data_IF_266911922653
#
_entry.id   IF_266911922653
#
_cell.length_a   1.000
_cell.length_b   1.000
_cell.length_c   1.000
_cell.angle_alpha   90.00
_cell.angle_beta   90.00
_cell.angle_gamma   90.00
#
_symmetry.space_group_name_H-M   'P 1'
#
loop_
_entity.id
_entity.type
_entity.pdbx_description
1 polymer ?
#
# COMPACT_ATOMS: atom_id res chain seq x y z
N UNK A 1 13.09 -20.69 9.10
CA UNK A 1 12.79 -19.50 9.22
C UNK A 1 12.15 -19.13 7.06
N UNK A 2 12.59 -19.54 6.49
CA UNK A 2 12.27 -19.35 5.26
C UNK A 2 10.59 -19.63 5.05
N UNK A 3 9.81 -20.89 5.31
CA UNK A 3 9.15 -20.68 4.93
C UNK A 3 7.46 -20.12 6.09
N UNK A 4 7.84 -19.59 7.19
CA UNK A 4 7.42 -18.62 8.13
C UNK A 4 7.38 -17.02 7.36
N UNK A 5 8.54 -16.35 6.71
CA UNK A 5 8.13 -15.14 5.61
C UNK A 5 8.16 -15.31 4.81
N UNK A 6 7.47 -16.39 3.77
CA UNK A 6 6.42 -16.76 2.75
C UNK A 6 4.86 -16.83 3.46
N UNK A 7 4.84 -17.56 4.53
CA UNK A 7 3.17 -17.10 5.02
C UNK A 7 3.19 -15.81 5.16
N UNK A 8 3.97 -15.23 5.84
CA UNK A 8 3.82 -13.61 6.58
C UNK A 8 3.54 -12.70 4.88
N UNK A 9 4.73 -13.37 3.78
CA UNK A 9 4.10 -12.64 2.78
C UNK A 9 2.60 -12.68 2.07
N UNK A 10 2.39 -14.18 2.49
CA UNK A 10 0.97 -14.29 1.72
C UNK A 10 0.04 -13.58 2.63
N UNK A 11 0.03 -13.65 3.78
CA UNK A 11 -0.98 -12.83 5.19
C UNK A 11 -1.20 -11.41 4.55
N UNK A 12 -0.23 -10.52 4.24
CA UNK A 12 0.15 -9.24 3.73
C UNK A 12 -0.22 -9.27 2.43
N UNK A 13 -0.11 -10.18 1.86
CA UNK A 13 -0.62 -9.66 0.55
C UNK A 13 -2.12 -9.81 -0.04
N UNK A 14 -2.72 -10.91 0.98
CA UNK A 14 -4.21 -10.97 1.08
C UNK A 14 -4.76 -10.21 1.93
N UNK A 15 -4.60 -9.74 3.17
CA UNK A 15 -4.48 -8.34 3.67
C UNK A 15 -4.62 -6.91 2.82
N UNK A 16 -3.28 -6.89 2.12
CA UNK A 16 -3.89 -5.98 1.21
C UNK A 16 -4.69 -5.62 -0.05
N UNK A 17 -5.25 -6.85 -0.72
CA UNK A 17 -6.03 -7.17 -1.29
C UNK A 17 -7.18 -6.63 -0.82
N UNK A 18 -7.62 -7.37 0.29
CA UNK A 18 -8.33 -7.14 1.17
C UNK A 18 -9.15 -5.58 1.14
N UNK A 19 -8.04 -5.02 1.48
CA UNK A 19 -7.97 -3.61 2.02
C UNK A 19 -8.60 -2.91 0.24
N UNK A 20 -7.58 -3.62 -0.53
CA UNK A 20 -8.59 -2.72 -1.77
C UNK A 20 -9.62 -3.13 -2.26
N UNK A 21 -10.07 -4.15 -1.84
CA UNK A 21 -11.54 -4.51 -2.40
C UNK A 21 -12.82 -4.18 -1.58
N UNK A 22 -12.13 -3.83 -0.09
CA UNK A 22 -13.44 -3.40 1.12
C UNK A 22 -14.04 -2.27 0.80
N UNK A 23 -14.10 -1.50 -0.11
CA UNK A 23 -14.69 -0.17 -0.52
C UNK A 23 -14.47 1.04 0.63
N UNK A 24 -14.28 0.62 1.71
CA UNK A 24 -13.62 1.67 2.86
C UNK A 24 -12.88 2.80 2.55
N UNK A 25 -12.31 2.72 1.70
CA UNK A 25 -10.81 3.60 1.22
C UNK A 25 -11.38 4.56 -0.29
N UNK A 26 -11.19 5.77 0.24
CA UNK A 26 -11.37 6.44 -1.00
C UNK A 26 -10.51 6.38 -1.94
N UNK A 27 -10.59 7.37 -3.04
CA UNK A 27 -9.54 7.08 -3.91
C UNK A 27 -8.76 8.00 -4.02
N UNK A 28 -7.37 7.84 -4.35
CA UNK A 28 -7.00 6.25 -5.13
C UNK A 28 -6.23 5.78 -4.10
N UNK A 29 -6.31 5.67 -2.68
CA UNK A 29 -5.88 4.57 -1.46
C UNK A 29 -5.64 3.25 -2.63
N UNK A 30 -6.71 2.61 -2.51
CA UNK A 30 -7.12 0.89 -2.89
C UNK A 30 -6.39 0.67 -3.90
N UNK A 31 -5.92 1.66 -4.95
CA UNK A 31 -4.86 1.44 -6.24
C UNK A 31 -3.61 1.69 -5.27
N UNK A 32 -3.45 2.18 -4.80
CA UNK A 32 -1.84 1.67 -4.04
C UNK A 32 -2.00 0.51 -2.86
N UNK A 33 -2.71 0.15 -1.93
CA UNK A 33 -3.02 -1.45 -1.39
C UNK A 33 -2.92 -2.45 -2.89
N UNK A 34 -3.21 -2.17 -3.86
CA UNK A 34 -2.95 -3.13 -5.13
C UNK A 34 -1.46 -3.15 -5.43
N UNK A 35 -1.33 -2.32 -5.84
CA UNK A 35 0.37 -2.45 -6.27
C UNK A 35 0.99 -2.97 -5.31
N UNK A 36 1.06 -2.32 -4.12
CA UNK A 36 1.76 -3.29 -2.78
C UNK A 36 1.55 -4.57 -2.71
N UNK A 37 0.40 -5.20 -2.99
CA UNK A 37 -0.24 -6.50 -2.85
C UNK A 37 0.63 -7.49 -4.00
N UNK A 38 0.82 -6.64 -5.41
CA UNK A 38 1.77 -7.17 -6.34
C UNK A 38 3.06 -6.90 -5.82
N UNK A 39 3.57 -6.04 -5.34
CA UNK A 39 5.17 -5.83 -4.51
C UNK A 39 5.81 -7.06 -3.75
N UNK A 40 4.41 -7.31 -3.27
CA UNK A 40 4.45 -8.63 -2.12
C UNK A 40 4.74 -10.32 -2.95
N UNK A 41 3.94 -10.23 -3.81
CA UNK A 41 3.89 -11.19 -4.35
C UNK A 41 5.32 -11.53 -5.33
N UNK A 42 5.97 -9.99 -6.08
CA UNK A 42 7.00 -10.60 -6.49
C UNK A 42 8.02 -10.62 -5.60
N UNK A 43 7.84 -10.05 -4.61
CA UNK A 43 8.81 -9.99 -3.46
C UNK A 43 9.23 -11.48 -2.85
N UNK A 44 8.61 -12.27 -2.91
CA UNK A 44 8.26 -13.59 -2.38
C UNK A 44 9.23 -14.16 -3.38
N UNK A 45 9.86 -14.26 -4.87
CA UNK A 45 10.31 -14.68 -5.45
C UNK A 45 11.98 -14.46 -5.17
N UNK A 46 12.74 -15.45 -5.40
CA UNK A 46 14.43 -14.73 -5.38
C UNK A 46 14.30 -14.22 -6.77
N UNK A 47 13.93 -14.56 -7.63
CA UNK A 47 13.99 -13.95 -9.66
C UNK A 47 13.32 -12.38 -9.28
N UNK A 48 12.19 -12.37 -8.69
CA UNK A 48 11.47 -10.54 -8.91
C UNK A 48 11.63 -9.86 -7.50
N UNK A 49 12.77 -10.54 -6.71
CA UNK A 49 12.50 -9.71 -5.29
C UNK A 49 13.21 -8.31 -5.47
N UNK A 50 13.98 -7.99 -6.08
CA UNK A 50 15.27 -6.52 -6.10
C UNK A 50 13.24 -5.77 -6.91
N UNK A 51 12.80 -6.17 -7.98
CA UNK A 51 11.72 -5.24 -8.29
C UNK A 51 10.47 -5.58 -7.45
N UNK A 52 10.05 -6.88 -7.08
CA UNK A 52 9.16 -6.44 -5.88
C UNK A 52 9.33 -5.40 -4.25
N UNK A 53 10.56 -5.30 -4.12
CA UNK A 53 11.19 -4.70 -2.91
C UNK A 53 11.30 -3.17 -3.26
N UNK A 54 11.42 -2.69 -4.79
CA UNK A 54 11.77 -1.40 -5.61
C UNK A 54 9.84 -1.20 -5.58
N UNK A 55 9.28 -1.44 -6.12
CA UNK A 55 7.77 -1.15 -5.87
C UNK A 55 7.19 -1.35 -4.76
N UNK A 56 7.35 -2.04 -3.71
CA UNK A 56 7.03 -1.47 -2.24
C UNK A 56 7.59 -0.60 -1.55
N UNK A 57 8.84 0.05 -1.86
CA UNK A 57 9.70 0.69 -1.65
C UNK A 57 8.41 1.93 -2.06
N UNK A 58 8.71 1.92 -3.41
CA UNK A 58 8.07 3.53 -4.64
C UNK A 58 6.58 3.28 -3.87
N UNK A 59 5.63 2.32 -3.35
CA UNK A 59 4.42 2.69 -2.86
C UNK A 59 4.45 3.19 -1.45
N UNK A 60 5.55 2.78 -0.55
CA UNK A 60 5.56 3.66 0.73
C UNK A 60 5.54 4.65 0.60
N UNK A 61 6.85 5.54 -0.57
CA UNK A 61 7.10 6.85 -0.65
C UNK A 61 5.84 7.19 -1.30
N UNK A 62 5.11 7.16 -2.16
CA UNK A 62 4.01 7.38 -2.61
C UNK A 62 3.02 8.11 -1.70
N UNK A 63 2.91 7.11 -1.13
CA UNK A 63 1.74 6.80 0.21
C UNK A 63 2.03 7.73 1.35
N UNK A 64 3.38 8.34 1.87
CA UNK A 64 3.54 8.80 2.28
C UNK A 64 3.68 10.59 1.93
N UNK A 65 4.10 10.85 0.29
CA UNK A 65 3.73 11.81 -0.11
C UNK A 65 2.06 12.11 0.30
N UNK A 66 0.97 11.02 -0.78
CA UNK A 66 -0.28 11.42 -0.66
C UNK A 66 -0.52 11.59 0.85
N UNK A 67 -0.16 11.26 1.77
CA UNK A 67 -1.11 11.13 3.48
C UNK A 67 -1.24 12.96 3.59
N UNK A 68 0.16 13.77 2.75
CA UNK A 68 -0.02 15.62 2.95
C UNK A 68 -1.26 16.08 2.68
N UNK A 69 -1.69 15.67 1.29
CA UNK A 69 -2.38 15.75 0.02
C UNK A 69 -3.83 15.94 0.75
N UNK A 70 -4.43 15.54 1.16
CA UNK A 70 -6.01 15.53 1.02
C UNK A 70 -6.68 16.37 1.33
N UNK A 71 -6.55 16.79 2.38
CA UNK A 71 -6.92 18.13 3.01
C UNK A 71 -6.94 19.73 1.77
N UNK A 72 -5.63 19.42 1.43
CA UNK A 72 -5.31 20.40 0.45
C UNK A 72 -6.36 20.22 -0.70
N UNK A 73 -6.47 18.98 -1.30
CA UNK A 73 -7.12 18.72 -2.73
C UNK A 73 -8.24 19.00 -2.31
N UNK A 74 -9.26 18.56 -1.46
CA UNK A 74 -10.35 19.30 -1.04
C UNK A 74 -10.91 20.18 -0.69
N UNK A 75 -9.99 21.17 -0.78
CA UNK A 75 -10.30 22.87 -0.63
C UNK A 75 -10.51 23.05 -2.34
N UNK A 76 -10.05 22.62 -3.51
CA UNK A 76 -10.92 23.19 -4.68
C UNK A 76 -11.55 21.77 -5.27
N UNK A 77 -12.25 22.55 -6.45
CA UNK A 77 -13.40 21.76 -7.22
C UNK A 77 -12.52 20.77 -8.24
N UNK A 78 -11.68 21.38 -8.47
CA UNK A 78 -10.45 20.79 -9.68
C UNK A 78 -10.14 19.27 -9.10
N UNK A 79 -9.80 19.00 -8.25
CA UNK A 79 -8.86 17.78 -7.80
C UNK A 79 -10.21 16.73 -7.11
N UNK A 80 -11.65 17.34 -6.97
CA UNK A 80 -12.80 16.05 -7.05
C UNK A 80 -13.14 14.89 -7.52
N UNK A 81 -12.45 14.97 -8.79
CA UNK A 81 -12.30 14.24 -9.62
C UNK A 81 -11.60 12.99 -9.84
N UNK A 82 -10.29 12.97 -8.76
CA UNK A 82 -9.39 12.47 -8.52
C UNK A 82 -8.89 12.02 -7.08
N UNK A 83 -9.48 12.94 -6.61
CA UNK A 83 -9.39 12.77 -4.62
C UNK A 83 -11.06 12.95 -4.49
N UNK A 84 -11.76 11.67 -3.93
CA UNK A 84 -12.79 11.92 -3.23
C UNK A 84 -12.81 12.76 -1.67
N UNK A 85 -13.64 13.63 -1.94
CA UNK A 85 -13.99 14.70 -0.93
C UNK A 85 -15.32 14.60 -0.05
N UNK A 86 -16.25 13.49 0.15
CA UNK A 86 -17.52 13.99 0.37
C UNK A 86 -17.15 13.27 1.62
N UNK A 87 -17.81 13.94 3.17
CA UNK A 87 -17.73 13.30 4.30
C UNK A 87 -16.35 13.11 4.74
N UNK A 88 -16.22 11.89 5.77
CA UNK A 88 -15.27 11.35 6.54
C UNK A 88 -13.90 11.11 5.09
N UNK A 89 -13.98 11.23 3.90
CA UNK A 89 -12.94 10.68 2.65
C UNK A 89 -11.63 11.18 3.06
N UNK A 90 -11.70 12.38 3.78
CA UNK A 90 -10.14 12.72 3.95
C UNK A 90 -9.36 11.99 4.82
N UNK A 91 -10.08 11.98 5.81
CA UNK A 91 -9.57 11.24 7.09
C UNK A 91 -9.53 9.66 6.82
N UNK A 92 -10.11 8.78 5.71
CA UNK A 92 -9.97 7.49 5.16
C UNK A 92 -9.00 7.73 4.40
N UNK A 93 -8.82 8.37 3.73
CA UNK A 93 -7.67 8.65 2.87
C UNK A 93 -6.11 8.84 3.97
N UNK A 94 -5.96 9.29 5.09
CA UNK A 94 -4.93 9.70 5.36
C UNK A 94 -4.67 8.16 6.25
N UNK A 95 -5.81 7.82 7.33
CA UNK A 95 -5.54 6.31 7.42
C UNK A 95 -5.24 5.31 6.54
N UNK A 96 -5.70 5.37 5.13
CA UNK A 96 -5.21 4.04 4.39
C UNK A 96 -4.10 4.63 3.90
N UNK A 97 -4.01 5.82 3.62
CA UNK A 97 -2.17 6.16 2.92
C UNK A 97 -1.35 5.55 3.93
N UNK A 98 -1.47 6.06 5.55
CA UNK A 98 -0.44 5.50 6.12
C UNK A 98 -0.73 4.04 6.89
N UNK A 99 -1.92 3.09 6.46
CA UNK A 99 -1.94 1.73 6.34
C UNK A 99 -0.83 1.09 5.56
N UNK A 100 -0.96 1.75 3.74
CA UNK A 100 -0.14 1.22 3.08
C UNK A 100 0.99 0.95 3.07
N UNK A 101 1.66 1.96 3.56
CA UNK A 101 2.83 2.52 4.17
C UNK A 101 3.27 1.39 4.85
N UNK A 102 2.91 1.34 6.29
CA UNK A 102 3.03 0.44 6.94
C UNK A 102 2.77 -0.78 6.65
N UNK A 103 2.29 -1.38 6.02
CA UNK A 103 2.35 -2.89 5.37
C UNK A 103 3.10 -3.14 4.41
N UNK A 104 3.30 -1.82 3.41
CA UNK A 104 5.04 -1.89 2.26
C UNK A 104 5.64 -2.54 3.13
N UNK A 105 6.39 -1.75 4.36
CA UNK A 105 7.04 -1.77 4.89
C UNK A 105 7.53 -3.19 6.07
N UNK A 106 6.41 -3.68 6.29
CA UNK A 106 6.63 -4.86 7.30
C UNK A 106 6.96 -6.29 5.75
N UNK A 107 6.45 -6.00 4.51
CA UNK A 107 6.31 -6.68 4.06
C UNK A 107 8.05 -6.99 3.14
N UNK A 108 8.34 -5.68 2.98
CA UNK A 108 9.97 -5.76 2.79
C UNK A 108 11.01 -5.63 3.94
N UNK A 109 10.69 -5.89 5.19
CA UNK A 109 11.61 -6.68 6.09
C UNK A 109 11.48 -8.22 5.81
N UNK A 110 10.28 -8.60 5.91
CA UNK A 110 9.90 -9.98 5.50
C UNK A 110 10.38 -10.52 3.89
N UNK A 111 10.74 -9.64 3.02
CA UNK A 111 11.70 -10.14 1.81
C UNK A 111 12.95 -10.20 2.14
N UNK A 112 13.26 -9.58 2.67
CA UNK A 112 14.88 -9.40 3.18
C UNK A 112 15.21 -10.67 4.20
N UNK A 113 14.55 -10.39 5.11
CA UNK A 113 14.83 -11.98 6.29
C UNK A 113 14.29 -13.56 5.61
N UNK A 114 14.63 -13.41 4.52
CA UNK A 114 13.86 -14.70 4.14
C UNK A 114 15.44 -15.28 3.24
N UNK A 115 16.81 -14.51 2.99
CA UNK A 115 17.57 -14.68 2.50
C UNK A 115 18.93 -14.69 3.59
N UNK A 116 18.59 -14.52 5.17
CA UNK A 116 19.43 -15.03 6.00
C UNK A 116 18.67 -16.65 6.22
#
# INVERSE_FOLDING_TARGET
MATQARIGQAVLGVLMIGCALTGLFPRPVPLLFAIAAVGTANAAFPLMRTFGSALLGGVAAASIALSSVPFVTCSTERFTEVFTCSGDAPTWHLTGTVLVAGLSGASLVLARITVQ
#
